data_IF_410925722420
#
_entry.id   IF_410925722420
#
_cell.length_a   1.000
_cell.length_b   1.000
_cell.length_c   1.000
_cell.angle_alpha   90.00
_cell.angle_beta   90.00
_cell.angle_gamma   90.00
#
_symmetry.space_group_name_H-M   'P 1'
#
loop_
_entity.id
_entity.type
_entity.pdbx_description
1 polymer ?
#
# COMPACT_ATOMS: atom_id res chain seq x y z
N UNK A 1 3.84 -28.69 2.78
CA UNK A 1 4.04 -27.41 3.25
C UNK A 1 2.71 -27.10 4.74
N UNK A 2 3.92 -26.77 5.62
CA UNK A 2 3.15 -26.91 7.07
C UNK A 2 2.69 -25.82 7.45
N UNK A 3 1.21 -25.00 8.33
CA UNK A 3 1.54 -24.12 8.83
C UNK A 3 3.02 -23.60 9.88
N UNK A 4 3.29 -22.42 9.67
CA UNK A 4 4.21 -21.83 11.03
C UNK A 4 3.22 -20.70 11.48
N UNK A 5 3.58 -20.52 12.89
CA UNK A 5 3.42 -20.00 13.98
C UNK A 5 4.33 -18.82 13.86
N UNK A 6 4.24 -17.66 13.56
CA UNK A 6 5.30 -16.83 13.35
C UNK A 6 4.85 -15.39 14.73
N UNK A 7 6.24 -14.91 15.34
CA UNK A 7 5.91 -13.65 15.96
C UNK A 7 6.06 -12.62 15.97
N UNK A 8 5.32 -11.72 15.66
CA UNK A 8 5.31 -10.05 15.32
C UNK A 8 6.08 -9.35 16.06
N UNK A 9 7.42 -8.25 15.54
CA UNK A 9 8.26 -8.09 16.39
C UNK A 9 7.57 -6.68 16.66
N UNK A 10 6.64 -6.32 16.45
CA UNK A 10 6.16 -4.96 16.70
C UNK A 10 4.88 -4.94 17.77
N UNK A 11 4.33 -6.22 17.76
CA UNK A 11 3.29 -6.38 18.60
C UNK A 11 3.37 -7.42 19.22
N UNK A 12 4.40 -8.17 19.61
CA UNK A 12 4.95 -9.61 20.04
C UNK A 12 3.22 -10.70 19.89
N UNK A 13 2.60 -10.17 19.02
CA UNK A 13 1.56 -11.76 18.86
C UNK A 13 1.98 -12.62 17.94
N UNK A 14 1.73 -13.77 17.99
CA UNK A 14 1.71 -14.86 17.62
C UNK A 14 0.62 -14.97 16.46
N UNK A 15 0.96 -14.97 14.98
CA UNK A 15 0.27 -15.04 14.32
C UNK A 15 0.90 -16.44 12.84
N UNK A 16 -0.64 -16.75 12.29
CA UNK A 16 -0.21 -18.35 11.97
C UNK A 16 0.08 -17.44 9.83
N UNK A 17 1.34 -18.17 10.07
CA UNK A 17 1.35 -18.23 8.58
C UNK A 17 1.49 -19.86 7.75
N UNK A 18 0.19 -19.68 7.25
CA UNK A 18 -0.07 -20.90 6.55
C UNK A 18 0.69 -21.25 5.35
N UNK A 19 0.43 -22.67 4.95
CA UNK A 19 1.16 -23.30 3.60
C UNK A 19 0.72 -22.27 2.53
N UNK A 20 -0.41 -22.03 2.01
CA UNK A 20 -0.76 -21.14 0.75
C UNK A 20 -0.11 -19.75 0.85
N UNK A 21 -0.17 -19.33 2.24
CA UNK A 21 0.74 -17.96 1.79
C UNK A 21 2.17 -17.76 2.07
N UNK A 22 2.60 -19.41 2.33
CA UNK A 22 4.35 -19.34 2.24
C UNK A 22 4.49 -19.13 0.54
N UNK A 23 3.65 -20.30 -0.46
CA UNK A 23 3.87 -20.18 -1.96
C UNK A 23 3.83 -18.87 -2.29
N UNK A 24 2.56 -18.26 -1.84
CA UNK A 24 2.41 -16.91 -2.67
C UNK A 24 3.52 -15.67 -2.58
N UNK A 25 4.31 -16.18 -1.37
CA UNK A 25 5.62 -15.26 -1.08
C UNK A 25 6.54 -15.96 -2.03
N UNK A 26 6.91 -17.13 -1.70
CA UNK A 26 7.60 -18.02 -2.51
C UNK A 26 7.59 -17.51 -4.07
N UNK A 27 6.45 -17.89 -4.82
CA UNK A 27 6.06 -17.42 -5.94
C UNK A 27 6.41 -15.84 -6.96
N UNK A 28 6.66 -14.59 -5.31
CA UNK A 28 6.66 -13.45 -5.92
C UNK A 28 7.93 -13.19 -5.78
N UNK A 29 8.82 -14.18 -4.60
CA UNK A 29 10.38 -14.12 -4.71
C UNK A 29 10.56 -13.11 -3.54
N UNK A 30 9.33 -13.01 -2.28
CA UNK A 30 9.57 -12.73 -1.54
C UNK A 30 9.93 -13.37 -0.10
N UNK A 31 10.59 -12.81 1.01
CA UNK A 31 10.89 -13.46 2.06
C UNK A 31 9.73 -13.23 2.91
N UNK A 32 9.84 -13.88 4.23
CA UNK A 32 9.11 -14.29 5.26
C UNK A 32 8.65 -13.50 5.91
N UNK A 33 7.46 -13.05 6.17
CA UNK A 33 7.20 -11.88 7.20
C UNK A 33 7.14 -11.87 8.77
N UNK A 34 8.16 -11.16 9.15
CA UNK A 34 8.53 -10.60 10.45
C UNK A 34 7.24 -9.85 11.34
N UNK A 35 6.29 -9.39 10.47
CA UNK A 35 5.18 -8.78 11.02
C UNK A 35 3.72 -9.24 10.95
N UNK A 36 3.13 -9.53 11.78
CA UNK A 36 1.81 -9.52 11.15
C UNK A 36 0.69 -8.94 10.41
N UNK A 37 0.14 -9.24 9.58
CA UNK A 37 -1.31 -8.92 8.69
C UNK A 37 -1.29 -7.71 9.26
N UNK A 38 -1.97 -7.33 10.84
CA UNK A 38 -2.17 -6.19 11.41
C UNK A 38 -1.42 -5.12 11.51
N UNK A 39 -0.14 -5.56 11.58
CA UNK A 39 0.87 -4.39 11.79
C UNK A 39 1.06 -4.01 10.43
N UNK A 40 1.16 -4.65 9.35
CA UNK A 40 1.44 -4.52 8.22
C UNK A 40 -0.09 -3.40 7.38
N UNK A 41 -1.06 -3.86 8.26
CA UNK A 41 -2.57 -2.88 7.57
C UNK A 41 -2.85 -1.87 8.52
N UNK A 42 -1.47 -1.82 9.41
CA UNK A 42 -1.74 -0.25 10.32
C UNK A 42 -1.05 0.68 9.67
N UNK A 43 -1.36 1.28 8.24
CA UNK A 43 -1.10 2.41 7.47
C UNK A 43 -2.26 3.30 8.56
N UNK A 44 -1.92 3.79 9.56
CA UNK A 44 -2.50 4.54 10.15
C UNK A 44 -3.02 5.97 8.92
N UNK A 45 -2.87 5.71 8.25
CA UNK A 45 -4.07 6.55 7.04
C UNK A 45 -5.29 7.58 8.23
N UNK A 46 -4.66 8.41 8.81
CA UNK A 46 -5.70 9.65 9.56
C UNK A 46 -6.91 9.60 8.82
N UNK A 47 -7.99 8.98 9.46
CA UNK A 47 -8.96 9.08 8.95
C UNK A 47 -9.56 10.70 8.02
N UNK A 48 -8.98 11.49 8.87
CA UNK A 48 -8.99 13.31 8.18
C UNK A 48 -8.64 13.04 6.80
N UNK A 49 -7.87 12.28 6.00
CA UNK A 49 -7.61 12.21 4.43
C UNK A 49 -8.61 11.84 3.90
N UNK A 50 -9.35 11.27 4.16
CA UNK A 50 -10.24 10.63 3.22
C UNK A 50 -11.34 11.64 2.64
N UNK A 51 -11.55 12.58 3.53
CA UNK A 51 -12.31 14.00 3.19
C UNK A 51 -11.35 14.98 1.93
N UNK A 52 -10.19 15.02 2.20
CA UNK A 52 -9.32 15.62 0.97
C UNK A 52 -8.93 14.94 -0.25
N UNK A 53 -9.87 13.53 -0.24
CA UNK A 53 -9.41 13.26 -1.88
C UNK A 53 -10.32 13.48 -2.79
N UNK A 54 -11.84 13.71 -1.81
CA UNK A 54 -12.55 14.31 -3.11
C UNK A 54 -12.65 15.69 -3.92
N UNK A 55 -11.82 16.75 -3.48
CA UNK A 55 -11.36 18.11 -3.30
C UNK A 55 -10.53 17.91 -4.92
N UNK A 56 -9.52 17.09 -5.36
CA UNK A 56 -8.79 16.94 -6.55
C UNK A 56 -9.26 16.86 -8.27
N UNK A 57 -10.67 16.34 -7.84
CA UNK A 57 -11.44 15.84 -9.28
C UNK A 57 -11.74 16.90 -9.93
N UNK A 58 -11.92 18.25 -9.49
CA UNK A 58 -12.80 19.29 -9.69
C UNK A 58 -11.43 20.50 -10.81
N UNK A 59 -10.11 20.43 -10.27
CA UNK A 59 -9.33 21.12 -11.38
C UNK A 59 -8.56 20.94 -12.37
N UNK A 60 -9.23 20.44 -13.61
CA UNK A 60 -8.60 20.11 -14.95
C UNK A 60 -9.01 20.80 -16.09
N UNK A 61 -9.81 21.97 -15.86
CA UNK A 61 -9.88 23.02 -16.52
C UNK A 61 -9.00 24.55 -16.60
N UNK A 62 -7.82 23.50 -17.59
CA UNK A 62 -7.17 25.58 -18.15
C UNK A 62 -5.78 24.30 -18.79
N UNK A 63 -6.02 23.68 -19.60
CA UNK A 63 -5.23 23.58 -21.29
C UNK A 63 -5.53 24.86 -21.86
N UNK A 64 -5.09 25.70 -21.53
CA UNK A 64 -4.76 26.83 -23.08
C UNK A 64 -3.50 26.61 -23.37
N UNK A 65 -3.18 25.88 -24.02
CA UNK A 65 -1.95 26.15 -25.25
C UNK A 65 -2.11 27.30 -26.03
N UNK A 66 -1.88 28.54 -25.62
CA UNK A 66 -1.41 29.97 -26.48
C UNK A 66 -0.14 29.66 -26.45
N UNK A 67 0.60 29.27 -27.05
CA UNK A 67 2.31 29.53 -27.98
C UNK A 67 2.11 30.54 -29.18
N UNK A 68 1.60 31.54 -29.48
CA UNK A 68 2.55 32.91 -29.65
C UNK A 68 3.28 32.39 -31.15
N UNK A 69 2.79 33.67 -32.05
CA UNK A 69 3.16 33.81 -33.33
C UNK A 69 4.56 34.10 -32.83
N UNK A 70 6.02 33.32 -33.25
CA UNK A 70 7.56 33.93 -33.09
C UNK A 70 7.38 34.44 -34.74
N UNK A 71 7.19 35.95 -35.20
CA UNK A 71 7.22 36.25 -36.34
C UNK A 71 8.93 36.03 -36.57
N UNK A 72 9.23 35.30 -38.12
CA UNK A 72 10.08 35.67 -38.94
C UNK A 72 9.64 35.71 -40.35
#
# INVERSE_FOLDING_TARGET
MKNLILTCIQCNTDFEFSAGEQKKYQERGFDVPLRCPQCRKNKYRDSECQERRKFKDKKKHHRFKFDEQIDY
#
